data_IF_787941499682
#
_entry.id   IF_787941499682
#
_cell.length_a   1.000
_cell.length_b   1.000
_cell.length_c   1.000
_cell.angle_alpha   90.00
_cell.angle_beta   90.00
_cell.angle_gamma   90.00
#
_symmetry.space_group_name_H-M   'P 1'
#
loop_
_entity.id
_entity.type
_entity.pdbx_description
1 polymer ?
#
# COMPACT_ATOMS: atom_id res chain seq x y z
N UNK A 1 -36.21 11.44 28.39
CA UNK A 1 -35.63 9.78 28.55
C UNK A 1 -35.56 9.70 26.64
N UNK A 2 -33.86 9.56 26.86
CA UNK A 2 -33.40 9.22 25.75
C UNK A 2 -33.21 7.59 25.50
N UNK A 3 -34.01 6.92 25.03
CA UNK A 3 -34.04 5.41 24.66
C UNK A 3 -32.68 5.51 24.24
N UNK A 4 -32.49 4.85 24.87
CA UNK A 4 -30.69 3.86 24.45
C UNK A 4 -30.90 3.10 24.20
N UNK A 5 -30.79 2.93 22.11
CA UNK A 5 -30.96 1.83 21.50
C UNK A 5 -29.60 0.61 22.20
N UNK A 6 -30.35 -0.18 22.28
CA UNK A 6 -29.24 -1.27 22.33
C UNK A 6 -28.87 -2.11 21.16
N UNK A 7 -27.44 -1.31 21.03
CA UNK A 7 -26.90 -1.76 19.67
C UNK A 7 -26.33 -3.34 19.77
N UNK A 8 -27.22 -4.25 18.95
CA UNK A 8 -27.27 -5.48 18.91
C UNK A 8 -25.71 -5.74 18.39
N UNK A 9 -25.19 -6.82 19.00
CA UNK A 9 -23.53 -7.39 18.73
C UNK A 9 -23.63 -8.16 16.90
N UNK A 10 -22.81 -7.09 16.55
CA UNK A 10 -22.79 -7.58 14.74
C UNK A 10 -20.89 -8.19 14.82
N UNK A 11 -21.36 -9.40 13.57
CA UNK A 11 -20.21 -10.18 13.38
C UNK A 11 -19.57 -9.70 12.77
N UNK A 12 -18.22 -9.29 12.57
CA UNK A 12 -17.40 -8.40 11.74
C UNK A 12 -16.03 -9.16 11.12
N UNK A 13 -15.67 -9.81 9.99
CA UNK A 13 -14.97 -10.47 9.24
C UNK A 13 -13.86 -9.35 8.81
N UNK A 14 -12.69 -9.59 9.08
CA UNK A 14 -11.34 -8.79 8.38
C UNK A 14 -10.73 -9.73 7.64
N UNK A 15 -11.22 -9.52 6.47
CA UNK A 15 -10.89 -10.65 5.63
C UNK A 15 -9.93 -10.34 5.04
N UNK A 16 -9.06 -11.23 4.54
CA UNK A 16 -7.10 -11.02 4.28
C UNK A 16 -7.07 -12.73 3.24
N UNK A 17 -7.14 -12.42 1.88
CA UNK A 17 -7.00 -12.91 0.98
C UNK A 17 -5.57 -13.63 1.06
N UNK A 18 -4.44 -13.06 1.66
CA UNK A 18 -3.36 -13.24 1.01
C UNK A 18 -2.67 -13.17 2.82
N UNK A 19 -2.15 -14.44 3.50
CA UNK A 19 -2.10 -14.03 4.69
C UNK A 19 -0.56 -13.67 4.65
N UNK A 20 0.24 -14.16 4.02
CA UNK A 20 2.03 -13.63 4.03
C UNK A 20 2.15 -12.59 3.70
N UNK A 21 0.95 -11.12 3.64
CA UNK A 21 1.30 -10.08 2.97
C UNK A 21 1.10 -9.04 4.01
N UNK A 22 1.62 -8.87 5.00
CA UNK A 22 1.78 -7.78 6.40
C UNK A 22 1.28 -6.79 5.93
N UNK A 23 1.13 -5.59 4.54
CA UNK A 23 0.68 -4.69 4.17
C UNK A 23 -0.52 -4.62 3.89
N UNK A 24 -1.20 -6.24 3.73
CA UNK A 24 -2.83 -5.79 3.53
C UNK A 24 -3.19 -5.95 5.56
N UNK A 25 -2.56 -6.63 6.04
CA UNK A 25 -3.28 -6.43 7.63
C UNK A 25 -2.97 -4.88 8.11
N UNK A 26 -1.98 -4.44 7.77
CA UNK A 26 -1.59 -2.57 8.06
C UNK A 26 -2.88 -2.20 7.26
N UNK A 27 -3.87 -1.98 6.42
CA UNK A 27 -5.33 -1.76 5.30
C UNK A 27 -5.94 -1.23 6.57
N UNK A 28 -6.25 -2.58 7.24
CA UNK A 28 -7.65 -3.35 8.06
C UNK A 28 -7.11 -2.35 9.40
N UNK A 29 -5.98 -2.64 10.56
CA UNK A 29 -5.66 -2.49 11.46
C UNK A 29 -6.10 -1.46 11.55
N UNK A 30 -5.91 -0.20 11.46
CA UNK A 30 -7.28 0.49 11.95
C UNK A 30 -8.39 0.55 12.46
N UNK A 31 -9.07 0.17 11.68
CA UNK A 31 -10.48 -0.03 11.77
C UNK A 31 -10.43 -1.35 12.95
N UNK A 32 -10.05 -2.39 13.04
CA UNK A 32 -10.01 -3.34 13.41
C UNK A 32 -9.67 -2.92 15.06
N UNK A 33 -8.70 -2.09 15.60
CA UNK A 33 -8.41 -1.68 16.20
C UNK A 33 -8.72 -0.65 16.82
N UNK A 34 -10.16 0.03 16.30
CA UNK A 34 -11.38 0.94 16.88
C UNK A 34 -12.41 0.05 17.06
N UNK A 35 -13.27 -1.03 16.59
CA UNK A 35 -13.86 -1.47 16.50
C UNK A 35 -13.79 -2.71 18.39
N UNK A 36 -12.17 -3.23 18.20
CA UNK A 36 -12.03 -3.86 19.25
C UNK A 36 -12.37 -3.34 20.77
N UNK A 37 -12.23 -1.72 20.41
CA UNK A 37 -11.82 -1.03 21.54
C UNK A 37 -13.33 -0.25 21.84
N UNK A 38 -14.50 -0.14 20.94
CA UNK A 38 -15.46 0.01 21.27
C UNK A 38 -16.16 -1.20 21.92
N UNK A 39 -15.48 -2.41 22.26
CA UNK A 39 -16.14 -3.65 23.15
C UNK A 39 -17.91 -4.31 22.75
N UNK A 40 -18.65 -3.66 21.72
CA UNK A 40 -19.45 -3.42 21.07
C UNK A 40 -19.65 -5.14 20.14
N UNK A 41 -18.80 -4.99 19.24
CA UNK A 41 -18.80 -6.42 17.92
C UNK A 41 -17.95 -7.57 18.70
N UNK A 42 -18.16 -8.35 17.41
CA UNK A 42 -17.46 -9.80 17.72
C UNK A 42 -16.41 -9.51 16.12
N UNK A 43 -15.23 -9.41 16.82
CA UNK A 43 -14.31 -8.83 15.51
C UNK A 43 -13.29 -10.58 15.00
N UNK A 44 -13.25 -10.71 13.67
CA UNK A 44 -12.35 -11.71 13.50
C UNK A 44 -11.64 -11.30 12.38
N UNK A 45 -10.48 -11.75 12.43
CA UNK A 45 -9.31 -11.69 11.39
C UNK A 45 -10.06 -13.12 10.61
N UNK A 46 -9.87 -12.90 9.40
CA UNK A 46 -10.70 -14.07 8.31
C UNK A 46 -9.40 -14.38 7.40
N UNK A 47 -8.36 -15.22 7.31
CA UNK A 47 -7.03 -15.43 6.67
C UNK A 47 -7.55 -16.61 5.87
N UNK A 48 -7.24 -16.80 4.46
CA UNK A 48 -7.41 -17.65 3.69
C UNK A 48 -6.02 -18.78 3.88
N UNK A 49 -6.36 -19.85 4.16
CA UNK A 49 -5.62 -20.51 4.58
C UNK A 49 -5.02 -20.94 3.18
N UNK A 50 -3.28 -21.07 2.95
CA UNK A 50 -2.38 -21.62 1.71
C UNK A 50 -1.85 -22.73 2.27
N UNK A 51 -2.21 -24.10 1.39
CA UNK A 51 -2.19 -25.18 1.23
C UNK A 51 -0.65 -25.48 1.83
N UNK A 52 0.68 -24.74 1.93
CA UNK A 52 1.97 -24.60 1.93
C UNK A 52 2.49 -23.59 3.21
N UNK A 53 2.96 -23.69 4.10
CA UNK A 53 3.81 -22.84 4.84
C UNK A 53 2.99 -21.59 5.63
N UNK A 54 1.59 -22.00 6.16
CA UNK A 54 1.31 -20.72 6.84
C UNK A 54 2.38 -20.53 8.29
N UNK A 55 2.81 -19.21 8.02
CA UNK A 55 3.54 -18.83 9.01
C UNK A 55 2.34 -17.52 10.02
N UNK A 56 2.48 -18.16 11.04
CA UNK A 56 1.85 -16.65 11.74
C UNK A 56 2.55 -15.39 11.92
N UNK A 57 2.07 -14.96 10.96
CA UNK A 57 2.73 -13.20 10.89
C UNK A 57 2.32 -12.40 12.66
N UNK A 58 3.38 -12.52 12.92
CA UNK A 58 3.48 -11.97 14.01
C UNK A 58 2.33 -10.48 14.40
N UNK A 59 1.98 -9.57 13.79
CA UNK A 59 0.96 -8.78 14.04
C UNK A 59 -0.20 -9.19 14.00
N UNK A 60 -0.42 -10.79 14.00
CA UNK A 60 -1.97 -11.16 14.22
C UNK A 60 -2.01 -11.69 15.40
N UNK A 61 -0.69 -11.29 16.46
CA UNK A 61 -1.07 -11.68 17.77
C UNK A 61 -1.62 -10.87 18.61
N UNK A 62 -2.76 -11.64 19.30
CA UNK A 62 -3.42 -10.97 20.12
C UNK A 62 -5.08 -10.47 19.46
N UNK A 63 -5.04 -11.05 18.02
CA UNK A 63 -6.63 -11.13 17.97
C UNK A 63 -6.89 -12.14 16.99
N UNK A 64 -8.20 -11.98 17.64
CA UNK A 64 -9.16 -13.62 17.09
C UNK A 64 -8.83 -13.94 15.75
N UNK A 65 -8.37 -14.75 15.16
CA UNK A 65 -8.04 -15.03 13.25
C UNK A 65 -8.81 -16.70 13.45
N UNK A 66 -9.20 -16.68 12.18
CA UNK A 66 -10.09 -18.04 11.22
C UNK A 66 -9.26 -18.15 10.06
N UNK A 67 -9.64 -19.17 10.00
CA UNK A 67 -9.17 -19.81 8.22
C UNK A 67 -10.13 -20.18 7.76
N UNK A 68 -10.16 -19.43 5.89
CA UNK A 68 -11.37 -19.90 5.77
C UNK A 68 -12.05 -20.75 4.95
N UNK A 69 -11.30 -21.97 5.19
CA UNK A 69 -12.00 -23.19 5.38
C UNK A 69 -12.62 -24.01 6.74
N UNK A 70 -12.22 -23.06 7.47
CA UNK A 70 -12.96 -23.29 9.04
C UNK A 70 -14.28 -22.14 9.23
N UNK A 71 -14.68 -21.16 8.21
CA UNK A 71 -15.68 -20.16 8.56
C UNK A 71 -16.47 -19.75 7.22
N UNK A 72 -17.74 -19.50 7.39
CA UNK A 72 -18.50 -19.24 6.22
C UNK A 72 -18.54 -17.97 6.48
N UNK A 73 -18.20 -16.98 5.28
CA UNK A 73 -18.60 -15.67 4.95
C UNK A 73 -19.24 -14.99 5.18
N UNK A 74 -20.89 -15.80 4.44
CA UNK A 74 -22.14 -15.34 4.66
C UNK A 74 -22.65 -15.61 6.01
N UNK A 75 -21.97 -15.87 6.84
CA UNK A 75 -22.43 -16.05 8.04
C UNK A 75 -21.62 -14.92 8.94
N UNK A 76 -21.24 -13.92 8.51
CA UNK A 76 -20.57 -12.36 9.01
C UNK A 76 -21.90 -11.53 8.74
N UNK A 77 -22.35 -10.24 9.55
CA UNK A 77 -22.87 -9.31 9.45
C UNK A 77 -22.42 -7.99 8.02
N UNK A 78 -20.94 -7.87 8.12
CA UNK A 78 -19.98 -7.56 7.86
C UNK A 78 -18.91 -7.76 7.21
N UNK A 79 -18.28 -7.59 6.14
CA UNK A 79 -16.39 -8.18 5.75
C UNK A 79 -16.12 -6.65 5.28
N UNK A 80 -14.94 -6.92 5.93
CA UNK A 80 -13.69 -5.55 5.68
C UNK A 80 -12.41 -6.41 4.54
N UNK A 81 -12.20 -6.09 3.47
CA UNK A 81 -11.38 -6.44 2.77
C UNK A 81 -10.56 -5.30 2.48
N UNK A 82 -9.05 -5.42 1.98
CA UNK A 82 -8.28 -4.39 1.50
C UNK A 82 -7.84 -5.69 0.10
N UNK A 83 -8.32 -6.35 -0.20
CA UNK A 83 -8.19 -7.33 -1.41
C UNK A 83 -9.71 -7.62 -1.93
N UNK A 84 -9.63 -8.51 -2.67
CA UNK A 84 -10.80 -8.98 -4.03
C UNK A 84 -11.17 -10.38 -3.17
N UNK A 85 -12.61 -10.22 -3.06
CA UNK A 85 -12.89 -11.65 -2.88
C UNK A 85 -12.63 -12.71 -4.02
N UNK A 86 -12.97 -14.08 -3.57
CA UNK A 86 -12.77 -15.39 -4.73
C UNK A 86 -14.04 -15.25 -5.79
N UNK A 87 -13.74 -15.46 -6.63
CA UNK A 87 -15.07 -16.04 -7.21
C UNK A 87 -16.20 -16.82 -6.52
N UNK A 88 -15.12 -17.71 -5.82
CA UNK A 88 -16.22 -18.96 -5.19
C UNK A 88 -16.62 -18.47 -3.90
N UNK A 89 -15.94 -16.96 -3.62
CA UNK A 89 -16.74 -16.32 -2.30
C UNK A 89 -17.65 -14.97 -3.25
N UNK A 90 -18.06 -14.92 -4.36
CA UNK A 90 -19.15 -13.95 -4.64
C UNK A 90 -20.33 -14.30 -4.01
N UNK A 91 -20.80 -15.34 -3.55
CA UNK A 91 -23.00 -14.70 -2.75
C UNK A 91 -21.76 -13.70 -1.19
N UNK A 92 -20.79 -13.70 -0.99
CA UNK A 92 -20.25 -12.61 0.29
C UNK A 92 -20.24 -11.27 0.01
N UNK A 93 -20.25 -10.94 -1.46
CA UNK A 93 -19.52 -9.45 -1.95
C UNK A 93 -20.74 -8.59 -1.57
N UNK A 94 -22.05 -8.94 -1.41
CA UNK A 94 -22.76 -7.93 -0.97
C UNK A 94 -23.09 -7.46 0.62
N UNK A 95 -22.20 -8.39 1.58
CA UNK A 95 -22.16 -7.96 2.76
C UNK A 95 -20.41 -7.06 2.72
N UNK A 96 -19.60 -6.99 1.38
CA UNK A 96 -18.34 -6.31 1.70
C UNK A 96 -18.06 -4.64 1.66
N UNK A 97 -17.13 -4.63 2.53
CA UNK A 97 -17.15 -3.32 2.10
C UNK A 97 -15.15 -3.34 1.66
N UNK A 98 -15.02 -2.79 0.34
CA UNK A 98 -13.61 -2.80 0.09
C UNK A 98 -13.41 -1.46 0.53
N UNK A 99 -12.44 -1.96 1.20
CA UNK A 99 -11.53 -0.52 1.41
C UNK A 99 -9.92 -0.30 0.93
N UNK A 100 -9.55 -1.01 0.11
CA UNK A 100 -8.47 -1.26 -0.67
C UNK A 100 -7.13 -0.96 0.07
N UNK A 101 -5.67 -1.65 -0.46
CA UNK A 101 -4.79 -1.40 0.26
C UNK A 101 -3.65 -0.57 -0.13
N UNK A 102 -3.80 0.61 -1.21
CA UNK A 102 -3.19 1.37 -1.52
C UNK A 102 -3.64 2.02 -2.98
N UNK A 103 -2.83 3.06 -3.41
CA UNK A 103 -3.06 3.30 -4.49
C UNK A 103 -2.48 3.02 -5.88
N UNK A 104 -2.60 2.49 -6.47
CA UNK A 104 -1.68 1.83 -7.96
C UNK A 104 -2.18 2.65 -9.22
N UNK A 105 -1.36 2.88 -9.85
CA UNK A 105 -1.35 3.11 -11.37
C UNK A 105 -1.79 2.08 -11.96
N UNK A 106 -1.81 0.57 -11.93
CA UNK A 106 -1.62 -0.69 -12.01
C UNK A 106 -2.82 -0.78 -12.50
N UNK A 107 -3.77 -0.97 -13.54
CA UNK A 107 -5.11 -1.10 -14.34
C UNK A 107 -6.03 -2.32 -13.82
N UNK A 108 -5.03 -3.50 -13.40
CA UNK A 108 -5.76 -4.71 -12.93
C UNK A 108 -6.61 -4.49 -11.51
N UNK A 109 -6.13 -3.94 -10.91
CA UNK A 109 -7.36 -3.34 -9.61
C UNK A 109 -8.50 -3.07 -9.80
N UNK A 110 -8.66 -1.86 -10.89
CA UNK A 110 -9.39 -1.19 -11.30
C UNK A 110 -10.41 -1.82 -12.52
N UNK A 111 -9.99 -2.74 -13.13
CA UNK A 111 -10.94 -3.72 -14.31
C UNK A 111 -11.47 -4.80 -13.12
N UNK A 112 -11.27 -4.86 -11.55
CA UNK A 112 -12.64 -5.67 -11.13
C UNK A 112 -13.92 -5.32 -11.01
N UNK A 113 -14.72 -6.19 -10.67
CA UNK A 113 -16.35 -5.71 -10.68
C UNK A 113 -16.69 -5.31 -9.13
N UNK A 114 -16.46 -3.96 -8.92
CA UNK A 114 -17.09 -4.25 -7.31
C UNK A 114 -18.22 -3.74 -7.64
N UNK A 115 -19.28 -3.65 -8.77
CA UNK A 115 -20.88 -3.61 -8.53
C UNK A 115 -21.72 -4.13 -7.40
N UNK A 116 -21.30 -5.75 -7.09
CA UNK A 116 -21.99 -6.18 -6.01
C UNK A 116 -21.70 -5.82 -4.40
N UNK A 117 -20.21 -5.19 -4.40
CA UNK A 117 -19.71 -4.77 -3.53
C UNK A 117 -21.15 -4.00 -2.35
N UNK A 118 -21.13 -4.32 -0.87
CA UNK A 118 -21.87 -3.09 -0.16
C UNK A 118 -21.42 -1.76 -0.09
N UNK A 119 -19.94 -0.88 -0.10
CA UNK A 119 -19.13 -0.10 -0.51
C UNK A 119 -17.82 -0.19 -0.69
N UNK A 120 -17.11 0.78 -1.41
CA UNK A 120 -16.28 1.09 -1.58
C UNK A 120 -15.51 2.23 -1.42
N UNK A 121 -14.81 2.20 -0.08
CA UNK A 121 -13.81 3.56 0.52
C UNK A 121 -12.83 3.65 -0.04
N UNK A 122 -12.66 5.01 -0.88
CA UNK A 122 -11.85 5.18 -2.00
C UNK A 122 -11.03 5.85 -1.29
N UNK A 123 -9.23 5.89 -1.58
CA UNK A 123 -8.53 7.37 -0.50
C UNK A 123 -8.87 8.65 -1.16
N UNK A 124 -9.09 8.82 -2.69
CA UNK A 124 -9.67 10.16 -2.70
C UNK A 124 -10.04 10.09 -4.43
N UNK A 125 -10.16 11.69 -4.89
CA UNK A 125 -10.92 11.55 -6.02
C UNK A 125 -10.16 10.68 -7.45
N UNK A 126 -9.10 10.57 -7.61
CA UNK A 126 -8.72 9.96 -8.72
C UNK A 126 -8.78 8.57 -8.59
N UNK A 127 -8.81 7.43 -7.61
CA UNK A 127 -9.07 6.22 -6.78
C UNK A 127 -10.65 6.29 -7.95
N UNK A 128 -11.58 7.21 -7.64
CA UNK A 128 -13.25 6.74 -7.51
C UNK A 128 -13.28 6.77 -9.22
N UNK A 129 -12.32 7.65 -9.82
CA UNK A 129 -12.48 8.52 -11.50
C UNK A 129 -12.02 7.11 -12.65
N UNK A 130 -10.71 6.98 -11.90
CA UNK A 130 -10.37 5.45 -12.48
C UNK A 130 -11.45 4.07 -12.25
N UNK A 131 -12.03 3.88 -11.11
CA UNK A 131 -13.09 2.76 -11.39
C UNK A 131 -13.80 3.20 -12.12
N UNK A 132 -14.70 4.40 -11.98
CA UNK A 132 -15.94 4.68 -12.94
C UNK A 132 -15.44 4.82 -14.48
N UNK A 133 -14.15 4.83 -14.58
CA UNK A 133 -13.84 4.69 -15.64
C UNK A 133 -14.11 3.03 -16.87
N UNK A 134 -14.57 2.57 -15.81
CA UNK A 134 -14.64 0.94 -16.09
C UNK A 134 -16.20 0.57 -15.83
N UNK A 135 -17.04 0.02 -17.15
CA UNK A 135 -18.47 0.15 -17.01
C UNK A 135 -18.87 -0.42 -16.44
N UNK A 136 -18.22 -1.78 -15.72
CA UNK A 136 -18.75 -2.49 -14.75
C UNK A 136 -18.55 -1.74 -13.26
N UNK A 137 -18.17 -0.84 -13.00
CA UNK A 137 -18.19 -0.13 -12.10
C UNK A 137 -18.68 0.94 -11.59
N UNK A 138 -19.61 1.76 -13.13
CA UNK A 138 -20.05 2.93 -13.13
C UNK A 138 -21.38 3.36 -12.11
N UNK A 139 -21.94 1.84 -11.18
CA UNK A 139 -22.99 2.41 -10.40
C UNK A 139 -22.19 1.33 -9.31
N UNK A 140 -21.10 1.10 -9.02
CA UNK A 140 -20.68 0.68 -7.76
C UNK A 140 -20.81 1.56 -6.96
N UNK A 141 -21.02 1.41 -5.52
CA UNK A 141 -21.18 2.15 -4.09
C UNK A 141 -20.03 2.78 -3.79
N UNK A 142 -19.81 3.80 -3.62
CA UNK A 142 -18.58 4.11 -3.49
C UNK A 142 -18.58 5.69 -2.44
N UNK A 143 -17.41 5.76 -1.54
CA UNK A 143 -17.58 7.15 -0.78
C UNK A 143 -16.04 7.57 -1.07
N UNK A 144 -15.57 8.56 -0.93
CA UNK A 144 -13.96 9.26 -0.70
C UNK A 144 -14.03 9.52 1.09
N UNK A 145 -13.03 8.76 1.66
CA UNK A 145 -12.69 8.75 3.10
C UNK A 145 -10.98 8.96 3.52
N UNK A 146 -10.47 9.39 2.31
CA UNK A 146 -8.95 9.38 2.39
C UNK A 146 -8.17 7.92 2.40
N UNK A 147 -6.73 7.96 3.36
CA UNK A 147 -6.11 6.78 3.26
C UNK A 147 -5.51 6.69 5.22
N UNK A 148 -6.37 5.53 5.84
CA UNK A 148 -6.07 5.28 6.95
C UNK A 148 -4.85 5.31 7.68
N UNK A 149 -4.00 4.45 6.69
CA UNK A 149 -2.81 4.51 7.21
C UNK A 149 -1.84 5.69 7.31
N UNK A 150 -2.61 6.96 6.81
CA UNK A 150 -1.67 8.34 7.26
C UNK A 150 -1.96 8.85 8.24
N UNK A 151 -3.18 8.28 9.10
CA UNK A 151 -3.82 8.93 10.32
C UNK A 151 -2.61 8.56 11.14
N UNK A 152 -1.71 7.61 11.54
CA UNK A 152 -1.33 7.31 12.66
C UNK A 152 0.48 6.61 11.43
N UNK A 153 1.41 7.65 11.95
CA UNK A 153 2.53 6.89 11.02
C UNK A 153 3.31 6.31 12.68
N UNK A 154 3.65 4.56 12.11
CA UNK A 154 4.60 4.87 13.16
C UNK A 154 6.40 5.20 13.72
N UNK A 155 6.49 4.99 14.66
CA UNK A 155 7.58 5.42 15.13
C UNK A 155 8.18 3.94 15.12
N UNK A 156 9.44 3.92 14.09
CA UNK A 156 10.26 2.58 13.61
C UNK A 156 11.94 3.13 14.24
N UNK A 157 12.47 2.63 15.05
CA UNK A 157 13.49 2.76 15.49
C UNK A 157 14.27 3.43 14.48
N UNK A 158 15.63 3.93 15.04
CA UNK A 158 15.97 4.74 13.80
C UNK A 158 17.67 3.47 12.98
N UNK A 159 17.55 3.58 12.02
CA UNK A 159 18.21 2.48 11.16
C UNK A 159 19.86 2.94 11.01
N UNK A 160 19.89 4.72 11.58
CA UNK A 160 21.41 4.90 11.06
C UNK A 160 21.37 6.09 12.53
N UNK A 161 22.65 6.08 12.97
CA UNK A 161 23.34 6.73 13.81
C UNK A 161 23.81 8.21 13.73
N UNK A 162 24.19 8.34 12.20
CA UNK A 162 25.07 9.65 11.64
C UNK A 162 24.48 10.77 10.72
N UNK A 163 24.74 11.51 10.23
CA UNK A 163 23.64 12.75 9.67
C UNK A 163 23.66 12.74 7.78
N UNK A 164 24.04 11.17 7.90
CA UNK A 164 24.27 11.71 5.74
C UNK A 164 22.50 11.34 5.88
N UNK A 165 22.46 12.19 4.88
CA UNK A 165 20.99 12.03 3.94
C UNK A 165 20.66 10.71 3.59
N UNK A 166 18.92 10.44 3.90
CA UNK A 166 19.36 9.08 3.83
C UNK A 166 18.03 8.61 2.92
N UNK A 167 18.43 7.70 1.59
CA UNK A 167 17.82 7.82 0.56
C UNK A 167 17.18 6.48 0.32
N UNK A 168 15.84 5.98 0.47
CA UNK A 168 14.87 4.91 0.27
C UNK A 168 14.77 4.54 -1.08
N UNK A 169 14.91 3.20 -1.98
CA UNK A 169 14.26 2.69 -2.80
C UNK A 169 13.65 1.57 -2.68
N UNK A 170 12.66 2.07 -3.31
CA UNK A 170 11.52 0.90 -2.86
C UNK A 170 10.99 0.41 -4.47
N UNK A 171 11.31 -0.52 -4.77
CA UNK A 171 11.10 -1.44 -6.22
C UNK A 171 9.35 -1.94 -5.81
N UNK A 172 8.78 -1.96 -7.27
CA UNK A 172 7.63 -2.95 -7.21
C UNK A 172 8.42 -4.33 -7.41
N UNK A 173 7.32 -5.37 -7.43
CA UNK A 173 8.09 -7.03 -7.42
C UNK A 173 7.36 -7.29 -8.61
N UNK A 174 7.18 -6.81 -9.66
CA UNK A 174 6.92 -8.21 -11.15
C UNK A 174 8.02 -7.81 -11.99
N UNK A 175 8.50 -8.82 -12.32
CA UNK A 175 9.31 -8.84 -13.17
C UNK A 175 9.18 -8.16 -14.65
N UNK A 176 10.00 -7.82 -15.84
CA UNK A 176 10.00 -7.43 -16.68
C UNK A 176 9.33 -5.82 -16.85
N UNK A 177 8.40 -5.29 -16.93
CA UNK A 177 8.08 -4.18 -17.68
C UNK A 177 7.79 -2.81 -16.59
N UNK A 178 7.83 -3.52 -14.67
CA UNK A 178 7.36 -2.79 -14.04
C UNK A 178 8.36 -2.04 -12.81
N UNK A 179 9.37 -3.36 -12.73
CA UNK A 179 10.57 -3.24 -11.81
C UNK A 179 11.89 -3.04 -11.91
N UNK A 180 12.05 -1.92 -11.24
CA UNK A 180 13.74 -1.43 -11.30
C UNK A 180 14.67 -2.26 -11.20
N UNK A 181 14.11 -3.57 -9.85
CA UNK A 181 15.04 -4.14 -9.56
C UNK A 181 16.37 -4.99 -10.11
N UNK A 182 15.89 -5.72 -11.58
CA UNK A 182 17.49 -5.97 -11.81
C UNK A 182 18.33 -4.98 -12.63
N UNK A 183 17.57 -3.57 -13.18
CA UNK A 183 18.45 -3.24 -13.35
C UNK A 183 19.27 -2.12 -12.39
N UNK A 184 18.73 -1.96 -11.51
CA UNK A 184 19.73 -1.68 -10.03
C UNK A 184 20.70 -2.28 -9.87
N UNK A 185 20.32 -3.63 -9.34
CA UNK A 185 20.98 -4.40 -8.95
C UNK A 185 22.08 -5.04 -9.93
N UNK A 186 22.05 -5.28 -11.18
CA UNK A 186 22.95 -5.32 -12.51
C UNK A 186 24.11 -4.27 -12.28
N UNK A 187 24.15 -2.80 -11.42
CA UNK A 187 24.93 -1.73 -11.29
C UNK A 187 25.51 -1.57 -10.16
N UNK A 188 26.22 -2.80 -9.99
CA UNK A 188 26.74 -2.60 -7.86
C UNK A 188 27.48 -1.09 -7.59
N UNK A 189 28.22 -0.96 -8.91
CA UNK A 189 29.53 0.29 -9.12
C UNK A 189 28.50 1.42 -8.46
N UNK A 190 27.33 1.54 -8.67
CA UNK A 190 26.38 3.00 -8.48
C UNK A 190 25.69 2.62 -7.05
N UNK A 191 25.76 1.45 -6.62
CA UNK A 191 24.87 0.70 -5.53
C UNK A 191 26.27 1.22 -4.28
N UNK A 192 27.67 1.11 -4.74
CA UNK A 192 28.40 1.78 -3.86
C UNK A 192 28.75 2.50 -3.54
N UNK A 193 28.32 3.64 -5.08
CA UNK A 193 28.84 5.04 -4.76
C UNK A 193 27.51 5.88 -4.18
N UNK A 194 26.29 5.75 -4.43
CA UNK A 194 24.99 5.82 -3.21
C UNK A 194 25.30 5.81 -2.23
N UNK A 195 25.67 4.54 -1.47
CA UNK A 195 25.98 4.29 -0.20
C UNK A 195 27.12 4.43 0.41
N UNK A 196 28.32 4.93 -0.41
CA UNK A 196 29.39 5.68 0.40
C UNK A 196 28.76 7.55 0.55
N UNK A 197 27.91 8.06 -0.22
CA UNK A 197 27.26 9.13 -0.08
C UNK A 197 26.18 9.12 0.76
N UNK A 198 25.58 8.38 0.89
CA UNK A 198 23.73 8.39 1.66
C UNK A 198 23.93 6.85 2.37
N UNK A 199 22.90 7.53 3.23
CA UNK A 199 22.46 6.34 4.09
C UNK A 199 21.27 5.69 3.11
N UNK A 200 22.09 4.35 2.69
CA UNK A 200 20.86 3.52 1.46
C UNK A 200 20.00 2.94 2.37
N UNK A 201 18.57 2.70 1.79
CA UNK A 201 17.84 1.77 2.73
C UNK A 201 17.08 1.20 1.44
N UNK A 202 16.75 0.04 1.63
CA UNK A 202 16.09 -0.59 0.42
C UNK A 202 15.57 -1.43 0.93
N UNK A 203 13.97 -1.18 0.30
CA UNK A 203 12.69 -1.65 1.09
C UNK A 203 11.84 -1.99 -0.55
N UNK A 204 12.22 -3.35 -0.56
CA UNK A 204 11.45 -4.39 -1.88
C UNK A 204 10.62 -4.58 -1.57
N UNK A 205 9.32 -4.71 -2.64
CA UNK A 205 7.96 -5.27 -1.60
C UNK A 205 7.80 -6.92 -1.60
N UNK A 206 7.37 -6.96 -0.76
CA UNK A 206 6.99 -8.32 0.51
C UNK A 206 7.40 -9.75 -0.29
N UNK A 207 6.65 -9.48 -2.01
CA UNK A 207 5.72 -10.77 -2.65
C UNK A 207 7.77 -11.19 -3.05
N UNK A 208 8.69 -10.07 -3.00
CA UNK A 208 10.16 -10.55 -3.64
C UNK A 208 10.76 -11.41 -2.06
N UNK A 209 10.21 -11.65 -1.34
CA UNK A 209 11.01 -12.73 -0.27
C UNK A 209 9.81 -13.67 -0.37
N UNK A 210 8.77 -13.91 -0.81
CA UNK A 210 8.30 -15.00 -1.00
C UNK A 210 8.39 -16.10 -1.70
N UNK A 211 9.02 -17.55 -1.02
CA UNK A 211 9.29 -18.39 -2.60
C UNK A 211 8.62 -18.79 -2.85
N UNK A 212 7.51 -18.86 -2.32
CA UNK A 212 5.77 -19.32 -3.07
C UNK A 212 5.74 -18.75 -4.15
N UNK A 213 6.38 -17.61 -4.27
CA UNK A 213 5.97 -16.68 -5.61
C UNK A 213 6.18 -16.93 -6.58
N UNK A 214 5.56 -16.88 -7.77
CA UNK A 214 5.75 -16.90 -9.30
C UNK A 214 7.55 -16.18 -9.38
N UNK A 215 7.50 -14.90 -8.64
CA UNK A 215 8.58 -13.86 -9.20
C UNK A 215 9.44 -13.94 -7.79
N UNK A 216 9.70 -15.11 -6.88
CA UNK A 216 10.32 -15.36 -5.48
C UNK A 216 11.81 -15.24 -6.29
N UNK A 217 12.96 -14.21 -6.32
CA UNK A 217 14.46 -14.31 -6.26
C UNK A 217 15.60 -14.40 -5.25
N UNK A 218 15.66 -15.66 -5.17
CA UNK A 218 16.67 -16.06 -3.80
C UNK A 218 17.96 -15.55 -4.35
N UNK A 219 18.36 -15.13 -5.47
CA UNK A 219 19.56 -14.72 -5.95
C UNK A 219 19.56 -13.12 -5.57
N UNK A 220 18.34 -12.17 -6.13
CA UNK A 220 17.96 -10.94 -5.91
C UNK A 220 18.36 -10.82 -3.71
N UNK A 221 17.70 -11.79 -3.33
CA UNK A 221 17.61 -11.63 -2.01
C UNK A 221 19.12 -11.67 -1.31
N UNK A 222 19.78 -12.62 -1.74
CA UNK A 222 21.04 -12.70 -1.82
C UNK A 222 22.29 -11.66 -1.75
N UNK A 223 21.90 -11.15 -3.14
CA UNK A 223 22.49 -10.37 -3.49
C UNK A 223 22.74 -9.19 -2.91
N UNK A 224 20.85 -8.97 -2.12
CA UNK A 224 21.11 -7.59 -1.49
C UNK A 224 21.28 -7.39 0.24
N UNK A 225 21.53 -8.92 0.46
CA UNK A 225 22.44 -9.09 1.73
C UNK A 225 23.47 -8.85 1.55
N UNK A 226 24.40 -9.36 1.06
CA UNK A 226 25.93 -9.22 0.79
C UNK A 226 26.64 -7.55 0.41
N UNK A 227 25.50 -6.76 0.51
CA UNK A 227 26.11 -5.70 0.00
C UNK A 227 26.31 -4.70 1.09
N UNK A 228 27.49 -4.18 1.62
CA UNK A 228 27.85 -3.42 2.80
C UNK A 228 26.77 -1.98 2.25
N UNK A 229 26.66 -1.71 3.58
CA UNK A 229 26.10 -0.21 3.32
C UNK A 229 24.66 -0.20 3.49
N UNK A 230 24.21 -1.10 3.22
CA UNK A 230 22.71 -1.06 2.92
C UNK A 230 22.17 -1.23 3.96
N UNK A 231 20.72 -1.06 4.16
CA UNK A 231 19.71 -1.58 5.23
C UNK A 231 18.45 -2.30 4.54
N UNK A 232 18.74 -3.35 4.56
CA UNK A 232 17.67 -4.42 3.94
C UNK A 232 16.63 -4.43 4.51
N UNK A 233 15.43 -3.87 4.58
CA UNK A 233 13.91 -3.93 4.76
C UNK A 233 13.38 -5.37 4.41
N UNK A 234 12.45 -5.95 5.15
CA UNK A 234 12.20 -7.24 5.02
C UNK A 234 10.55 -6.81 5.03
N UNK A 235 10.24 -6.47 6.22
CA UNK A 235 8.96 -6.20 6.49
C UNK A 235 8.57 -4.75 7.33
N UNK A 236 7.54 -4.73 7.89
CA UNK A 236 6.88 -3.62 8.96
C UNK A 236 6.05 -2.57 7.80
N UNK A 237 5.44 -1.47 8.24
CA UNK A 237 4.54 -0.47 7.31
C UNK A 237 5.47 0.20 6.94
N UNK A 238 5.99 0.81 5.76
CA UNK A 238 6.48 1.43 4.85
C UNK A 238 6.31 2.75 5.44
N UNK A 239 5.33 3.33 6.12
CA UNK A 239 5.28 5.03 6.36
C UNK A 239 6.49 5.22 7.60
N UNK A 240 6.49 4.09 8.51
CA UNK A 240 7.35 4.86 10.03
C UNK A 240 8.78 4.31 9.06
N UNK A 241 9.49 4.15 7.84
CA UNK A 241 10.50 3.75 7.40
C UNK A 241 10.69 5.26 6.61
N UNK A 242 9.66 5.53 5.85
CA UNK A 242 9.81 6.83 5.13
C UNK A 242 9.78 8.22 6.08
N UNK A 243 9.57 8.09 7.09
CA UNK A 243 9.31 9.45 8.25
C UNK A 243 11.02 9.67 8.30
N UNK A 244 12.08 8.59 8.04
CA UNK A 244 13.05 8.12 7.99
C UNK A 244 14.18 8.76 6.76
N UNK A 245 13.41 8.70 5.90
CA UNK A 245 14.33 8.94 4.76
C UNK A 245 13.85 10.58 4.10
N UNK A 246 15.31 11.18 3.70
CA UNK A 246 14.71 12.26 2.91
C UNK A 246 14.30 12.50 1.25
N UNK A 247 14.76 11.06 0.52
CA UNK A 247 14.60 11.02 -0.58
C UNK A 247 14.04 9.61 -1.53
N UNK A 248 13.19 9.42 -2.16
CA UNK A 248 12.53 8.36 -2.50
C UNK A 248 13.09 7.74 -4.21
N UNK A 249 13.45 6.71 -4.27
CA UNK A 249 13.80 5.93 -5.06
C UNK A 249 12.77 5.20 -5.39
N UNK A 250 11.62 5.37 -6.84
CA UNK A 250 11.10 4.23 -7.34
C UNK A 250 10.99 4.03 -8.33
N UNK A 251 9.95 2.68 -8.78
CA UNK A 251 9.63 2.46 -10.16
C UNK A 251 7.84 3.14 -10.49
N UNK A 252 7.05 1.99 -10.99
CA UNK A 252 5.85 1.80 -10.85
C UNK A 252 4.92 0.74 -9.91
N UNK A 253 5.39 1.93 -8.69
CA UNK A 253 5.14 1.14 -7.27
C UNK A 253 4.21 1.83 -6.22
N UNK A 254 3.43 1.27 -5.93
CA UNK A 254 1.62 2.03 -5.18
C UNK A 254 2.24 2.67 -3.72
N UNK A 255 3.56 2.21 -3.64
CA UNK A 255 4.80 3.56 -2.29
C UNK A 255 5.00 4.36 -2.39
N UNK A 256 4.77 4.91 -3.65
CA UNK A 256 5.59 5.91 -4.31
C UNK A 256 4.75 7.40 -3.94
N UNK A 257 3.10 6.97 -3.63
CA UNK A 257 1.93 7.68 -3.25
C UNK A 257 1.61 7.65 -2.00
N UNK A 258 2.26 6.62 -1.23
CA UNK A 258 2.34 6.67 0.38
C UNK A 258 3.43 7.81 0.48
N UNK A 259 4.42 7.76 -0.55
CA UNK A 259 5.46 8.82 -0.25
C UNK A 259 4.95 10.23 -0.25
N UNK A 260 3.96 10.51 -1.28
CA UNK A 260 3.98 11.75 -1.24
C UNK A 260 3.20 12.72 -0.21
N UNK A 261 2.64 12.07 1.07
CA UNK A 261 2.18 12.42 2.38
C UNK A 261 3.54 13.91 2.89
N UNK A 262 4.65 12.93 2.84
CA UNK A 262 6.37 13.96 3.25
C UNK A 262 6.48 14.48 2.41
N UNK A 263 5.92 15.15 1.30
CA UNK A 263 5.92 16.05 0.34
C UNK A 263 7.82 15.96 0.31
N UNK A 264 8.38 15.12 -0.12
CA UNK A 264 10.19 15.07 -0.21
C UNK A 264 10.07 14.85 -1.17
N UNK A 265 11.15 15.06 -1.82
CA UNK A 265 12.42 14.67 -3.01
C UNK A 265 11.88 13.50 -3.54
N UNK A 266 11.47 13.46 -5.05
CA UNK A 266 11.36 11.69 -5.62
C UNK A 266 12.04 11.73 -6.88
N UNK A 267 12.84 10.72 -6.95
CA UNK A 267 13.93 10.00 -8.07
C UNK A 267 12.77 9.03 -9.02
N UNK A 268 12.43 8.62 -9.99
CA UNK A 268 12.01 7.26 -10.76
C UNK A 268 13.13 6.69 -11.35
N UNK A 269 13.53 5.39 -10.97
CA UNK A 269 14.03 4.84 -11.99
C UNK A 269 13.21 4.01 -12.60
N UNK A 270 13.36 3.79 -14.26
CA UNK A 270 12.77 3.60 -15.30
C UNK A 270 13.08 2.43 -15.62
N UNK A 271 11.92 1.39 -15.86
CA UNK A 271 12.54 0.05 -15.92
C UNK A 271 12.78 -0.55 -17.42
N UNK A 272 11.79 0.49 -18.12
CA UNK A 272 12.30 0.28 -19.26
C UNK A 272 12.48 1.84 -20.28
N UNK A 273 13.92 1.89 -20.21
CA UNK A 273 14.41 3.38 -20.95
C UNK A 273 13.82 3.72 -22.63
N UNK A 274 13.03 4.62 -22.88
CA UNK A 274 13.12 4.08 -24.42
C UNK A 274 11.05 4.05 -24.38
N UNK A 275 10.91 3.62 -23.78
CA UNK A 275 9.32 2.67 -24.12
C UNK A 275 8.43 3.50 -22.81
N UNK A 276 8.97 3.61 -21.59
CA UNK A 276 7.95 4.45 -20.52
C UNK A 276 8.50 6.06 -20.43
N UNK A 277 7.56 6.43 -20.90
CA UNK A 277 7.63 8.48 -20.45
C UNK A 277 6.69 8.52 -19.33
N UNK A 278 6.88 9.88 -18.30
CA UNK A 278 6.28 10.59 -17.58
C UNK A 278 4.91 10.74 -18.43
N UNK A 279 3.83 10.90 -17.77
CA UNK A 279 2.49 11.16 -18.24
C UNK A 279 1.48 11.97 -17.40
N UNK A 280 1.04 13.18 -17.64
CA UNK A 280 0.12 13.89 -16.98
C UNK A 280 -1.18 13.00 -17.40
N UNK A 281 -1.93 11.81 -17.90
CA UNK A 281 -2.92 11.57 -18.03
C UNK A 281 -3.14 10.50 -16.70
N UNK A 282 -3.96 10.90 -15.60
CA UNK A 282 -4.48 9.86 -14.49
C UNK A 282 -4.51 8.65 -14.29
N UNK A 283 -5.16 7.87 -15.50
CA UNK A 283 -4.84 6.77 -16.04
C UNK A 283 -3.99 5.84 -16.52
N UNK A 284 -2.51 6.84 -16.50
CA UNK A 284 -1.86 6.06 -17.43
C UNK A 284 -0.51 5.31 -16.09
N UNK A 285 0.04 4.36 -16.73
CA UNK A 285 1.51 3.42 -15.65
C UNK A 285 2.50 4.49 -14.87
N UNK A 286 2.50 5.83 -15.53
CA UNK A 286 3.55 6.59 -15.30
C UNK A 286 2.93 7.65 -14.74
N UNK A 287 1.81 7.82 -14.04
CA UNK A 287 1.16 9.17 -13.59
C UNK A 287 2.20 9.62 -12.88
N UNK A 288 2.49 8.80 -11.67
CA UNK A 288 2.96 9.28 -10.79
C UNK A 288 4.88 9.65 -11.18
N UNK A 289 5.07 9.69 -12.05
CA UNK A 289 6.28 10.13 -12.71
C UNK A 289 6.63 12.09 -12.99
N UNK A 290 5.39 12.62 -12.53
CA UNK A 290 5.44 13.37 -12.91
C UNK A 290 5.81 14.72 -11.72
N UNK A 291 5.95 13.64 -10.51
CA UNK A 291 6.40 14.28 -9.13
C UNK A 291 7.75 14.16 -9.14
N UNK A 292 8.95 13.66 -9.86
CA UNK A 292 10.17 13.88 -9.84
C UNK A 292 10.31 13.30 -11.11
N UNK A 293 12.38 13.86 -11.09
CA UNK A 293 13.13 13.51 -12.39
C UNK A 293 12.93 11.48 -12.43
N UNK A 294 12.63 11.14 -13.90
CA UNK A 294 13.45 9.75 -14.59
C UNK A 294 14.44 10.02 -14.79
N UNK A 295 15.12 8.53 -14.26
CA UNK A 295 16.51 8.25 -14.77
C UNK A 295 16.14 7.25 -15.53
N UNK A 296 16.93 7.36 -16.62
CA UNK A 296 16.67 6.37 -17.93
C UNK A 296 17.97 5.54 -17.76
N UNK A 297 19.17 6.03 -17.30
CA UNK A 297 20.25 5.89 -17.40
C UNK A 297 20.88 5.38 -15.61
N UNK A 298 20.58 4.52 -15.56
CA UNK A 298 20.99 4.21 -13.80
C UNK A 298 22.51 5.04 -13.72
N UNK A 299 23.42 5.35 -14.36
CA UNK A 299 24.52 5.89 -14.01
C UNK A 299 24.58 7.57 -13.67
N UNK A 300 23.06 7.93 -14.46
CA UNK A 300 23.01 9.58 -13.77
C UNK A 300 22.09 9.39 -12.71
N UNK A 301 21.82 8.49 -11.83
CA UNK A 301 20.58 8.34 -10.47
C UNK A 301 21.36 9.03 -9.51
N UNK A 302 23.12 8.87 -9.24
CA UNK A 302 23.67 9.31 -8.33
C UNK A 302 23.71 11.03 -8.72
N UNK A 303 23.27 11.11 -9.57
CA UNK A 303 23.31 13.16 -9.64
C UNK A 303 22.22 13.58 -9.87
N UNK A 304 21.04 12.71 -10.24
CA UNK A 304 19.52 12.97 -10.05
C UNK A 304 19.38 12.97 -8.48
N UNK A 305 19.92 12.18 -7.73
CA UNK A 305 19.34 12.23 -6.47
C UNK A 305 19.66 13.54 -5.50
N UNK A 306 21.86 14.02 -6.08
CA UNK A 306 22.02 15.07 -5.74
C UNK A 306 21.40 16.29 -5.80
N UNK A 307 20.92 16.46 -7.05
CA UNK A 307 20.05 17.52 -7.31
C UNK A 307 18.80 17.69 -6.73
N UNK A 308 18.31 16.65 -7.00
CA UNK A 308 16.78 16.72 -6.01
C UNK A 308 17.12 16.88 -4.49
N UNK A 309 18.18 16.62 -3.97
CA UNK A 309 18.37 17.08 -2.44
C UNK A 309 18.81 18.71 -2.05
N UNK A 310 19.31 18.82 -3.28
CA UNK A 310 19.90 20.12 -3.34
C UNK A 310 18.93 21.32 -3.79
N UNK A 311 18.10 21.18 -4.50
CA UNK A 311 17.20 21.97 -4.93
C UNK A 311 15.79 20.92 -5.40
N UNK A 312 14.73 20.73 -4.80
CA UNK A 312 13.74 20.55 -4.98
C UNK A 312 12.53 21.45 -5.87
N UNK A 313 12.38 20.65 -7.17
CA UNK A 313 11.71 21.83 -7.97
C UNK A 313 10.22 21.13 -8.26
N UNK A 314 9.99 19.63 -7.84
CA UNK A 314 7.99 19.08 -7.87
C UNK A 314 7.42 19.09 -7.24
N UNK A 315 7.71 20.16 -5.73
CA UNK A 315 6.75 20.00 -4.32
C UNK A 315 5.56 20.11 -4.73
N UNK A 316 5.22 21.28 -5.27
CA UNK A 316 3.70 21.90 -5.99
C UNK A 316 2.97 20.42 -6.40
N UNK A 317 3.88 19.93 -7.25
CA UNK A 317 3.51 18.75 -8.35
C UNK A 317 3.11 17.84 -7.28
N UNK A 318 3.92 17.47 -6.61
CA UNK A 318 3.60 16.22 -5.31
C UNK A 318 2.51 16.78 -4.65
N UNK A 319 2.15 18.43 -4.25
CA UNK A 319 0.79 18.68 -3.36
C UNK A 319 -0.32 18.36 -3.95
N UNK A 320 -0.17 18.74 -5.80
CA UNK A 320 -0.91 18.80 -6.61
C UNK A 320 -1.68 17.36 -6.44
N UNK A 321 -1.02 15.91 -7.47
CA UNK A 321 -1.06 14.60 -6.81
C UNK A 321 -1.61 14.19 -5.89
N UNK A 322 -0.81 14.64 -4.64
CA UNK A 322 -1.46 14.41 -3.28
C UNK A 322 -3.09 14.51 -3.11
N UNK A 323 -3.63 15.90 -3.35
CA UNK A 323 -4.63 15.93 -2.87
C UNK A 323 -5.52 15.66 -3.93
N UNK A 324 -5.14 15.07 -5.35
CA UNK A 324 -6.16 14.54 -5.71
C UNK A 324 -6.47 12.74 -5.52
N UNK A 325 -5.10 12.32 -5.39
CA UNK A 325 -4.96 10.95 -5.06
C UNK A 325 -5.90 10.65 -3.70
N UNK A 326 -5.61 11.68 -2.61
CA UNK A 326 -5.82 10.99 -1.38
C UNK A 326 -6.62 11.88 -0.68
N UNK A 327 -7.93 12.15 -0.52
CA UNK A 327 -8.80 13.14 0.46
C UNK A 327 -8.60 13.69 1.76
N UNK A 328 -8.21 15.02 2.03
CA UNK A 328 -7.76 14.96 3.04
C UNK A 328 -6.30 14.17 3.69
N UNK A 329 -5.39 14.44 3.23
CA UNK A 329 -4.55 13.60 3.67
C UNK A 329 -3.51 13.74 4.65
N UNK A 330 -3.49 14.86 5.26
CA UNK A 330 -2.54 15.11 6.22
C UNK A 330 -4.05 15.71 7.46
N UNK A 331 -5.23 15.11 7.35
CA UNK A 331 -6.17 15.29 8.25
C UNK A 331 -6.45 14.45 9.70
N UNK A 332 -5.57 13.51 9.72
CA UNK A 332 -5.82 12.72 10.18
C UNK A 332 -7.50 12.05 10.74
N UNK A 333 -7.85 11.75 10.24
CA UNK A 333 -9.89 11.39 10.19
C UNK A 333 -10.03 10.56 9.09
N UNK A 334 -9.11 9.97 8.64
CA UNK A 334 -9.74 9.09 7.17
C UNK A 334 -10.23 7.84 8.06
N UNK A 335 -9.33 7.58 9.20
CA UNK A 335 -10.31 5.92 9.98
C UNK A 335 -11.77 6.18 10.55
N UNK A 336 -11.77 7.53 10.56
CA UNK A 336 -12.94 8.08 11.39
C UNK A 336 -13.87 8.33 10.51
N UNK A 337 -14.08 8.70 9.37
CA UNK A 337 -14.42 8.63 8.00
C UNK A 337 -15.13 7.62 8.01
N UNK A 338 -14.33 6.56 7.59
CA UNK A 338 -14.72 5.27 7.17
C UNK A 338 -15.56 4.30 7.98
N UNK A 339 -14.93 4.92 9.53
CA UNK A 339 -15.95 4.59 10.62
C UNK A 339 -17.14 4.60 10.75
N UNK A 340 -17.69 5.80 10.04
CA UNK A 340 -18.74 6.84 10.39
C UNK A 340 -19.97 5.84 9.36
N UNK A 341 -19.17 5.28 7.62
CA UNK A 341 -19.77 5.11 7.19
C UNK A 341 -20.43 2.85 7.22
N UNK A 342 -18.97 2.76 8.23
CA UNK A 342 -19.68 1.18 8.06
C UNK A 342 -20.28 1.63 9.39
N UNK A 343 -20.80 2.30 10.23
CA UNK A 343 -21.69 2.08 11.48
C UNK A 343 -22.95 2.35 10.78
N UNK A 344 -22.67 3.33 10.07
CA UNK A 344 -24.10 3.50 9.14
C UNK A 344 -24.79 2.34 8.55
N UNK A 345 -24.21 1.53 7.61
CA UNK A 345 -24.32 0.04 7.70
C UNK A 345 -24.86 -0.51 8.37
N UNK A 346 -24.02 -1.07 8.98
CA UNK A 346 -24.24 -1.91 10.63
C UNK A 346 -25.87 -1.28 11.38
N UNK A 347 -26.01 -0.46 11.00
CA UNK A 347 -27.40 0.21 11.82
C UNK A 347 -28.59 0.00 10.59
N UNK A 348 -28.91 -0.09 9.48
CA UNK A 348 -29.90 -0.13 8.75
C UNK A 348 -29.62 -1.75 8.27
N UNK A 349 -28.91 -2.64 8.72
CA UNK A 349 -29.29 -4.13 8.73
C UNK A 349 -29.25 -4.73 10.21
#
# INVERSE_FOLDING_TARGET
MTTTQIIKPKRIAYYLRYCQNVHYFASIKPFLDYFISCGIHQNHVVVRRLAHGYQEIADYRGYTHLFTDDCDLVSYDLILTPTFLRDDEEGAQHLAVQIFHGMSDKPFTYQRNFSQYLLCLCAGQRQLDRLHSYECNHRMPATMVGYPKFDRIPANPPLYKNEKKAVIYCPTWRKGNMSSIELFLSNVDIIHVLAERYNLIVKPHPNIFNPEREFYESRIVAQLEQLPNIRLIRSGNVMGWFSQADLFVGDISASGYEWLYFNRPMVFLNPQPGVLKPSQDSNAWTYLWQCGPVCDNVRELPTLIANELNSDSYSDVRETVLHYSIFNPRGGTATQLAVAHILALLSSS
#
